data_IF_378852029880
#
_entry.id   IF_378852029880
#
_cell.length_a   1.000
_cell.length_b   1.000
_cell.length_c   1.000
_cell.angle_alpha   90.00
_cell.angle_beta   90.00
_cell.angle_gamma   90.00
#
_symmetry.space_group_name_H-M   'P 1'
#
loop_
_entity.id
_entity.type
_entity.pdbx_description
1 polymer ?
#
# COMPACT_ATOMS: atom_id res chain seq x y z
N UNK A 1 -16.03 -30.60 -24.51
CA UNK A 1 -14.87 -30.76 -23.74
C UNK A 1 -14.62 -29.12 -23.22
N UNK A 2 -14.51 -29.39 -21.31
CA UNK A 2 -14.21 -27.86 -20.89
C UNK A 2 -13.28 -27.26 -21.33
N UNK A 3 -12.51 -25.69 -22.24
CA UNK A 3 -11.90 -24.80 -22.22
C UNK A 3 -11.37 -24.79 -20.75
N UNK A 4 -10.52 -25.48 -20.19
CA UNK A 4 -9.73 -24.94 -19.17
C UNK A 4 -9.00 -23.89 -19.64
N UNK A 5 -8.89 -22.65 -18.73
CA UNK A 5 -8.03 -21.44 -18.94
C UNK A 5 -7.21 -21.71 -19.01
N UNK A 6 -6.04 -21.88 -19.22
CA UNK A 6 -4.04 -21.48 -19.37
C UNK A 6 -3.51 -20.10 -19.41
N UNK A 7 -3.07 -19.65 -18.34
CA UNK A 7 -2.34 -18.27 -18.36
C UNK A 7 -1.30 -17.90 -18.97
N UNK A 8 -1.22 -17.04 -19.66
CA UNK A 8 -0.28 -16.52 -20.95
C UNK A 8 1.14 -16.35 -19.48
N UNK A 9 2.20 -17.33 -19.94
CA UNK A 9 3.34 -17.20 -18.91
C UNK A 9 4.16 -16.31 -19.29
N UNK A 10 4.76 -15.69 -20.42
CA UNK A 10 5.32 -15.08 -20.65
C UNK A 10 4.60 -13.23 -20.18
N UNK A 11 3.38 -13.50 -19.69
CA UNK A 11 2.80 -12.02 -19.09
C UNK A 11 2.85 -12.13 -17.56
N UNK A 12 4.43 -11.43 -16.89
CA UNK A 12 4.43 -10.76 -15.81
C UNK A 12 3.44 -10.11 -15.33
N UNK A 13 2.93 -10.76 -13.60
CA UNK A 13 2.18 -10.67 -12.89
C UNK A 13 2.78 -8.63 -12.36
N UNK A 14 2.34 -7.35 -13.54
CA UNK A 14 2.33 -6.07 -12.78
C UNK A 14 2.16 -5.83 -11.77
N UNK A 15 2.82 -6.33 -10.86
CA UNK A 15 2.69 -6.08 -9.43
C UNK A 15 2.72 -4.27 -9.49
N UNK A 16 2.07 -3.67 -8.53
CA UNK A 16 2.00 -2.46 -8.54
C UNK A 16 3.58 -2.02 -7.72
N UNK A 17 4.39 -1.43 -8.83
CA UNK A 17 6.14 -1.11 -8.62
C UNK A 17 5.94 0.59 -7.89
N UNK A 18 5.12 1.76 -8.62
CA UNK A 18 5.11 3.05 -7.89
C UNK A 18 4.69 2.74 -6.89
N UNK A 19 5.40 3.63 -5.77
CA UNK A 19 5.19 4.64 -4.66
C UNK A 19 4.27 5.39 -4.39
N UNK A 20 4.03 5.68 -3.15
CA UNK A 20 3.26 7.07 -2.49
C UNK A 20 3.68 8.35 -2.98
N UNK A 21 5.07 8.21 -2.97
CA UNK A 21 5.59 9.28 -3.13
C UNK A 21 5.59 9.77 -4.95
N UNK A 22 5.69 8.41 -5.51
CA UNK A 22 5.70 8.68 -7.06
C UNK A 22 4.34 9.39 -7.38
N UNK A 23 3.28 8.85 -6.52
CA UNK A 23 1.71 9.38 -7.27
C UNK A 23 1.97 10.54 -6.54
N UNK A 24 2.16 11.18 -5.59
CA UNK A 24 2.80 12.62 -5.03
C UNK A 24 2.74 13.56 -6.44
N UNK A 25 4.23 12.83 -6.45
CA UNK A 25 4.69 13.67 -7.51
C UNK A 25 4.18 13.60 -8.87
N UNK A 26 3.43 12.72 -9.23
CA UNK A 26 2.54 12.79 -10.56
C UNK A 26 1.55 13.76 -10.56
N UNK A 27 0.99 13.82 -9.13
CA UNK A 27 -0.55 14.52 -8.92
C UNK A 27 -0.13 16.00 -9.24
N UNK A 28 1.57 16.87 -8.32
CA UNK A 28 2.09 18.18 -8.68
C UNK A 28 1.92 18.48 -10.15
N UNK A 29 3.16 17.58 -11.02
CA UNK A 29 2.99 17.59 -12.33
C UNK A 29 1.34 17.97 -12.93
N UNK A 30 0.66 16.71 -12.58
CA UNK A 30 -0.66 16.94 -13.42
C UNK A 30 -1.48 18.64 -12.56
N UNK A 31 -1.04 18.99 -11.62
CA UNK A 31 -1.71 20.31 -11.58
C UNK A 31 -0.58 21.38 -11.81
N UNK A 32 0.13 21.43 -12.67
CA UNK A 32 0.88 22.22 -13.54
C UNK A 32 0.54 21.97 -14.49
N UNK A 33 -0.35 21.17 -15.23
CA UNK A 33 -0.77 20.98 -16.63
C UNK A 33 0.51 21.51 -17.22
N UNK A 34 1.59 21.12 -17.41
CA UNK A 34 2.39 21.27 -18.11
C UNK A 34 3.01 20.03 -19.40
N UNK A 35 2.65 18.87 -18.63
CA UNK A 35 2.82 17.50 -19.19
C UNK A 35 1.41 17.02 -19.85
N UNK A 36 1.58 16.16 -20.38
CA UNK A 36 0.11 14.82 -20.53
C UNK A 36 -0.28 13.99 -19.78
N UNK A 37 -1.20 13.60 -19.41
CA UNK A 37 -0.96 12.64 -18.53
C UNK A 37 -0.52 11.40 -18.87
N UNK A 38 -0.32 11.06 -20.36
CA UNK A 38 0.42 9.67 -20.77
C UNK A 38 1.77 9.92 -20.53
N UNK A 39 2.20 11.23 -21.27
CA UNK A 39 4.02 11.42 -20.56
C UNK A 39 4.35 10.87 -18.98
N UNK A 40 3.82 11.81 -18.10
CA UNK A 40 3.28 11.57 -16.96
C UNK A 40 3.36 10.19 -16.53
N UNK A 41 2.50 9.63 -17.05
CA UNK A 41 2.50 7.80 -16.62
C UNK A 41 3.46 7.21 -17.30
N UNK A 42 4.10 7.58 -17.97
CA UNK A 42 5.49 7.06 -18.11
C UNK A 42 6.79 7.13 -17.49
N UNK A 43 7.04 8.19 -17.18
CA UNK A 43 7.94 9.15 -16.20
C UNK A 43 7.77 8.37 -14.88
N UNK A 44 6.66 8.22 -14.19
CA UNK A 44 6.41 7.62 -12.47
C UNK A 44 6.18 6.49 -13.00
N UNK A 45 6.01 5.59 -13.82
CA UNK A 45 5.35 4.55 -13.99
C UNK A 45 4.27 3.64 -13.45
N UNK A 46 3.68 4.98 -13.80
CA UNK A 46 1.83 4.69 -13.02
C UNK A 46 0.79 4.53 -14.45
N UNK A 47 0.38 3.49 -14.42
CA UNK A 47 -0.75 3.17 -15.27
C UNK A 47 -1.31 4.84 -15.85
N UNK A 48 -1.58 5.07 -16.76
CA UNK A 48 -3.06 6.23 -16.88
C UNK A 48 -4.09 6.47 -16.33
N UNK A 49 -4.80 4.79 -16.69
CA UNK A 49 -6.40 5.19 -15.88
C UNK A 49 -5.89 4.94 -14.56
N UNK A 50 -5.04 4.79 -13.80
CA UNK A 50 -4.72 4.76 -12.27
C UNK A 50 -4.86 5.88 -12.08
N UNK A 51 -4.18 6.53 -12.65
CA UNK A 51 -3.55 8.46 -12.26
C UNK A 51 -5.15 8.80 -12.80
N UNK A 52 -5.91 8.96 -13.50
CA UNK A 52 -7.69 9.47 -13.88
C UNK A 52 -8.18 8.81 -12.84
N UNK A 53 -8.29 7.98 -12.54
CA UNK A 53 -9.10 7.57 -11.47
C UNK A 53 -9.11 8.00 -9.96
N UNK A 54 -8.05 7.76 -9.66
CA UNK A 54 -7.09 8.25 -8.45
C UNK A 54 -7.03 9.67 -8.55
N UNK A 55 -6.72 11.02 -9.15
CA UNK A 55 -6.73 12.12 -9.38
C UNK A 55 -8.12 12.83 -8.97
N UNK A 56 -9.14 12.09 -9.97
CA UNK A 56 -10.67 12.22 -9.91
C UNK A 56 -11.32 12.72 -8.44
N UNK A 57 -10.65 11.09 -7.30
CA UNK A 57 -11.30 11.00 -5.85
C UNK A 57 -9.63 11.83 -5.33
N UNK A 58 -9.05 12.46 -5.89
CA UNK A 58 -8.41 13.50 -5.29
C UNK A 58 -7.04 12.50 -3.96
N UNK A 59 -7.33 11.07 -3.97
CA UNK A 59 -6.52 10.29 -3.13
C UNK A 59 -5.12 10.06 -3.30
N UNK A 60 -4.17 10.31 -2.59
CA UNK A 60 -2.69 10.70 -3.01
C UNK A 60 -2.19 9.38 -2.03
N UNK A 61 -2.67 8.45 -1.57
CA UNK A 61 -1.98 7.28 -0.74
C UNK A 61 -1.85 5.96 -1.25
N UNK A 62 -0.91 5.30 -1.40
CA UNK A 62 -1.01 3.77 -1.78
C UNK A 62 -1.74 3.60 -0.65
N UNK A 63 -2.17 2.44 -1.45
CA UNK A 63 -3.17 1.70 0.28
C UNK A 63 -2.80 -0.10 -0.42
N UNK A 64 -2.00 -0.31 0.78
CA UNK A 64 -2.13 -1.49 0.55
C UNK A 64 -2.43 -2.57 -0.13
N UNK A 65 -2.11 -2.65 -1.42
CA UNK A 65 -2.51 -4.30 -2.36
C UNK A 65 -2.78 -5.47 -1.55
N UNK A 66 -4.24 -6.43 -1.14
CA UNK A 66 -4.55 -7.38 -0.80
C UNK A 66 -5.41 -7.19 0.10
N UNK A 67 -5.69 -8.16 1.06
CA UNK A 67 -6.71 -8.02 2.16
C UNK A 67 -6.68 -6.85 3.09
N UNK A 68 -7.60 -6.52 3.93
CA UNK A 68 -7.11 -5.67 5.30
C UNK A 68 -6.97 -6.17 6.08
N UNK A 69 -5.83 -5.69 6.75
CA UNK A 69 -5.06 -6.55 8.13
C UNK A 69 -6.47 -6.55 9.01
N UNK A 70 -6.51 -7.24 9.66
CA UNK A 70 -7.18 -8.08 10.96
C UNK A 70 -7.24 -7.06 11.56
N UNK A 71 -6.16 -6.21 12.49
CA UNK A 71 -6.28 -5.05 13.01
C UNK A 71 -6.36 -3.60 12.16
N UNK A 72 -7.50 -2.49 12.63
CA UNK A 72 -7.47 -1.39 12.17
C UNK A 72 -6.25 -0.26 12.17
N UNK A 73 -6.07 0.69 11.58
CA UNK A 73 -4.76 1.51 11.84
C UNK A 73 -4.66 2.16 12.90
N UNK A 74 -5.83 2.52 13.92
CA UNK A 74 -5.85 2.83 15.34
C UNK A 74 -5.52 1.84 16.29
N UNK A 75 -6.29 0.81 15.84
CA UNK A 75 -5.71 -0.47 16.61
C UNK A 75 -4.41 -0.76 16.75
N UNK A 76 -3.66 -1.03 15.10
CA UNK A 76 -2.10 -1.26 15.19
C UNK A 76 -1.45 -0.03 15.63
N UNK A 77 -1.99 1.26 15.81
CA UNK A 77 -0.62 2.32 16.34
C UNK A 77 -0.75 2.31 17.55
N UNK A 78 -1.81 1.61 18.23
CA UNK A 78 -1.69 1.56 19.56
C UNK A 78 -1.04 0.39 20.38
N UNK A 79 -1.18 -0.77 19.58
CA UNK A 79 -0.16 -1.90 19.65
C UNK A 79 1.03 -1.60 19.45
N UNK A 80 1.16 -0.78 18.54
CA UNK A 80 3.04 -0.72 18.38
C UNK A 80 3.27 0.15 19.33
N UNK A 81 2.75 1.66 19.79
CA UNK A 81 3.04 2.10 20.98
C UNK A 81 3.28 1.85 22.16
N UNK A 82 2.45 0.49 22.21
CA UNK A 82 3.01 -0.57 23.41
C UNK A 82 3.66 -0.90 23.53
N UNK A 83 3.97 -1.72 22.50
CA UNK A 83 5.78 -2.59 21.75
C UNK A 83 6.50 -1.46 22.54
N UNK A 84 6.80 -0.08 21.61
CA UNK A 84 7.75 0.41 21.75
C UNK A 84 7.81 0.72 23.47
N UNK A 85 7.14 1.48 24.18
CA UNK A 85 7.07 1.79 25.47
C UNK A 85 7.51 0.24 26.18
N UNK A 86 7.03 -0.74 26.17
CA UNK A 86 8.15 -2.30 26.52
C UNK A 86 9.44 -2.03 26.59
N UNK A 87 9.80 -1.40 24.87
CA UNK A 87 11.25 -1.80 24.96
C UNK A 87 12.00 -0.99 25.44
N UNK A 88 11.31 0.52 25.27
CA UNK A 88 12.25 1.62 26.40
C UNK A 88 11.98 1.36 27.84
N UNK A 89 10.81 0.62 28.18
CA UNK A 89 11.17 0.40 29.63
C UNK A 89 12.08 -0.51 29.95
N UNK A 90 12.82 -1.13 29.17
CA UNK A 90 13.79 -2.45 29.17
C UNK A 90 13.83 -3.42 29.09
N UNK A 91 12.27 -3.98 28.80
CA UNK A 91 11.66 -5.41 28.37
C UNK A 91 11.08 -5.50 26.81
N UNK A 92 12.29 -5.71 25.86
CA UNK A 92 12.18 -6.00 24.08
C UNK A 92 11.42 -7.57 24.63
N UNK A 93 10.59 -7.36 23.90
CA UNK A 93 8.85 -8.06 23.63
C UNK A 93 9.45 -9.13 22.42
N UNK A 94 9.36 -10.22 23.23
CA UNK A 94 9.75 -12.04 22.21
C UNK A 94 8.53 -11.65 21.13
N UNK A 95 8.78 -12.42 20.13
CA UNK A 95 8.18 -12.86 18.90
C UNK A 95 7.02 -13.30 19.42
N UNK A 96 7.08 -14.54 20.17
CA UNK A 96 5.74 -15.08 21.12
C UNK A 96 5.28 -14.45 22.20
N UNK A 97 5.41 -13.26 22.41
CA UNK A 97 4.64 -12.09 23.16
C UNK A 97 4.19 -11.02 22.73
N UNK A 98 4.49 -11.07 21.67
CA UNK A 98 3.79 -9.68 20.53
C UNK A 98 2.67 -10.82 19.80
N UNK A 99 2.84 -11.82 19.51
CA UNK A 99 1.69 -12.63 18.35
C UNK A 99 0.57 -12.67 20.05
N UNK A 100 1.12 -12.62 21.02
CA UNK A 100 0.39 -12.79 22.21
C UNK A 100 -0.87 -11.67 22.85
N UNK A 101 -0.15 -10.56 22.68
CA UNK A 101 -0.38 -9.23 22.71
C UNK A 101 -1.21 -8.70 21.61
N UNK A 102 -1.01 -9.34 20.61
CA UNK A 102 -1.69 -9.04 19.51
C UNK A 102 -3.11 -9.60 19.23
N UNK A 103 -3.35 -10.91 19.44
CA UNK A 103 -4.31 -11.94 20.03
C UNK A 103 -5.41 -11.16 21.21
N UNK A 104 -4.62 -11.39 22.52
CA UNK A 104 -5.27 -10.29 23.26
C UNK A 104 -6.02 -9.31 23.00
N UNK A 105 -5.35 -8.67 21.96
CA UNK A 105 -5.73 -7.06 21.70
C UNK A 105 -6.94 -7.30 20.78
N UNK A 106 -7.13 -8.28 19.95
CA UNK A 106 -7.71 -8.42 18.71
C UNK A 106 -9.46 -9.44 19.56
N UNK A 107 -9.13 -9.44 20.30
CA UNK A 107 -10.17 -10.46 20.95
C UNK A 107 -10.86 -9.79 21.98
#
# INVERSE_FOLDING_TARGET
>A
MSRQYKRKEEVQVQVCFWTTESLQAAFDEMDKKTMGINEISRQFGIPSRTLRRRYAVKNKTKLTMGKHLVLDFGSEKRLVKHILKLGEAGFPPNRQAIRMLAYQFAE
#
